data_IF_583355938599
#
_entry.id   IF_583355938599
#
_cell.length_a   1.000
_cell.length_b   1.000
_cell.length_c   1.000
_cell.angle_alpha   90.00
_cell.angle_beta   90.00
_cell.angle_gamma   90.00
#
_symmetry.space_group_name_H-M   'P 1'
#
loop_
_entity.id
_entity.type
_entity.pdbx_description
1 polymer ?
#
# COMPACT_ATOMS: atom_id res chain seq x y z
N UNK A 1 -30.41 67.29 -5.43
CA UNK A 1 -29.31 66.49 -4.79
C UNK A 1 -29.89 65.33 -5.02
N UNK A 2 -29.24 64.22 -5.48
CA UNK A 2 -29.16 62.99 -4.37
C UNK A 2 -28.71 61.87 -5.71
N UNK A 3 -27.67 61.22 -5.23
CA UNK A 3 -26.33 60.81 -6.31
C UNK A 3 -27.03 59.18 -6.38
N UNK A 4 -26.70 58.99 -7.79
CA UNK A 4 -26.45 57.40 -8.39
C UNK A 4 -25.90 56.75 -7.53
N UNK A 5 -26.27 55.31 -7.03
CA UNK A 5 -25.10 54.61 -6.44
C UNK A 5 -25.62 53.02 -7.05
N UNK A 6 -24.87 52.58 -8.37
CA UNK A 6 -24.42 51.59 -9.04
C UNK A 6 -23.54 51.04 -7.93
N UNK A 7 -24.01 49.58 -7.95
CA UNK A 7 -22.69 48.49 -8.34
C UNK A 7 -22.02 47.94 -6.95
N UNK A 8 -22.76 47.82 -5.49
CA UNK A 8 -22.26 47.24 -4.41
C UNK A 8 -23.05 46.27 -3.72
N UNK A 9 -23.60 45.06 -4.65
CA UNK A 9 -24.10 43.99 -3.74
C UNK A 9 -24.39 42.89 -4.16
N UNK A 10 -23.31 42.26 -5.11
CA UNK A 10 -23.42 40.71 -5.58
C UNK A 10 -22.45 40.02 -6.40
N UNK A 11 -21.44 39.66 -5.32
CA UNK A 11 -20.54 39.09 -5.13
C UNK A 11 -20.34 38.52 -4.03
N UNK A 12 -21.63 37.79 -3.21
CA UNK A 12 -21.90 37.16 -1.92
C UNK A 12 -22.61 35.70 -2.25
N UNK A 13 -22.54 35.14 -3.54
CA UNK A 13 -23.15 34.02 -3.63
C UNK A 13 -22.45 32.87 -4.86
N UNK A 14 -21.20 32.80 -4.62
CA UNK A 14 -19.84 31.97 -5.53
C UNK A 14 -19.29 31.50 -4.62
N UNK A 15 -19.21 31.77 -3.08
CA UNK A 15 -18.43 30.39 -1.82
C UNK A 15 -18.65 29.52 -1.82
N UNK A 16 -19.96 29.16 -1.92
CA UNK A 16 -20.71 28.10 -1.01
C UNK A 16 -21.13 26.76 -1.90
N UNK A 17 -20.49 26.29 -3.44
CA UNK A 17 -20.22 25.43 -4.60
C UNK A 17 -19.24 24.46 -4.40
N UNK A 18 -18.19 24.50 -3.49
CA UNK A 18 -16.47 23.58 -3.36
C UNK A 18 -16.71 22.48 -2.52
N UNK A 19 -17.57 22.36 -1.83
CA UNK A 19 -17.43 21.86 -0.10
C UNK A 19 -17.63 20.12 -0.86
N UNK A 20 -18.45 19.88 -2.03
CA UNK A 20 -18.95 18.33 -2.19
C UNK A 20 -17.45 17.55 -2.89
N UNK A 21 -17.21 16.51 -2.19
CA UNK A 21 -16.97 15.31 -2.45
C UNK A 21 -15.46 15.14 -2.75
N UNK A 22 -14.34 15.37 -1.71
CA UNK A 22 -13.18 14.51 -1.74
C UNK A 22 -12.67 14.17 -0.44
N UNK A 23 -13.89 12.79 -0.19
CA UNK A 23 -13.61 11.66 0.46
C UNK A 23 -12.52 10.77 -0.21
N UNK A 24 -11.10 11.32 0.11
CA UNK A 24 -10.07 10.38 -0.14
C UNK A 24 -10.38 9.50 0.79
N UNK A 25 -10.17 8.34 0.41
CA UNK A 25 -10.15 7.51 0.80
C UNK A 25 -9.16 7.00 1.80
N UNK A 26 -8.85 6.73 3.03
CA UNK A 26 -7.05 6.53 3.32
C UNK A 26 -6.76 5.39 2.50
N UNK A 27 -6.29 4.64 1.47
CA UNK A 27 -5.96 3.75 0.98
C UNK A 27 -5.54 2.34 1.30
N UNK A 28 -6.54 1.59 2.01
CA UNK A 28 -6.28 0.47 2.77
C UNK A 28 -4.71 0.03 2.49
N UNK A 29 -4.22 -0.20 3.41
CA UNK A 29 -2.87 -0.48 3.30
C UNK A 29 -2.83 -2.09 3.09
N UNK A 30 -2.82 -2.48 2.27
CA UNK A 30 -2.34 -4.19 1.99
C UNK A 30 -1.40 -4.73 2.70
N UNK A 31 -1.19 -5.94 3.43
CA UNK A 31 -0.29 -6.33 4.00
C UNK A 31 0.17 -7.89 2.68
N UNK A 32 1.15 -8.32 2.88
CA UNK A 32 1.69 -9.41 2.36
C UNK A 32 2.97 -10.18 2.71
N UNK A 33 2.63 -11.73 3.59
CA UNK A 33 3.56 -12.18 4.91
C UNK A 33 4.10 -13.25 3.63
N UNK A 34 5.44 -13.03 3.60
CA UNK A 34 6.61 -13.83 3.17
C UNK A 34 6.85 -14.95 4.05
N UNK A 35 6.89 -16.09 4.04
CA UNK A 35 8.08 -16.92 4.44
C UNK A 35 8.74 -17.60 3.92
N UNK A 36 9.89 -17.03 4.23
CA UNK A 36 11.39 -17.86 3.22
C UNK A 36 12.71 -18.30 3.76
N UNK A 37 12.98 -19.14 3.24
CA UNK A 37 14.27 -19.79 3.79
C UNK A 37 15.86 -18.44 3.60
N UNK A 38 16.31 -18.61 4.20
CA UNK A 38 17.43 -17.50 5.10
C UNK A 38 18.31 -16.96 4.00
N UNK A 39 18.38 -17.97 2.96
CA UNK A 39 19.89 -17.28 1.95
C UNK A 39 19.52 -16.36 1.21
N UNK A 40 18.18 -15.86 0.42
CA UNK A 40 17.64 -15.15 -0.70
C UNK A 40 17.49 -13.78 0.09
N UNK A 41 18.02 -13.42 1.62
CA UNK A 41 17.14 -12.26 2.23
C UNK A 41 17.80 -11.21 1.86
N UNK A 42 18.99 -11.00 1.30
CA UNK A 42 19.41 -9.79 0.80
C UNK A 42 18.97 -9.25 -0.46
N UNK A 43 18.60 -10.64 -1.29
CA UNK A 43 18.07 -10.39 -2.53
C UNK A 43 16.29 -9.82 -2.79
N UNK A 44 15.76 -10.35 -1.69
CA UNK A 44 14.41 -9.83 -1.09
C UNK A 44 14.51 -8.69 -0.79
N UNK A 45 15.11 -7.72 -0.34
CA UNK A 45 15.42 -6.04 -0.28
C UNK A 45 15.18 -5.84 -1.52
N UNK A 46 16.01 -5.80 -2.54
CA UNK A 46 15.79 -5.34 -3.50
C UNK A 46 14.76 -5.52 -4.22
N UNK A 47 14.11 -7.04 -4.57
CA UNK A 47 13.19 -7.09 -4.98
C UNK A 47 11.85 -6.70 -4.41
N UNK A 48 11.35 -6.48 -3.12
CA UNK A 48 10.46 -6.14 -2.07
C UNK A 48 10.53 -4.70 -2.73
N UNK A 49 11.58 -3.43 -2.53
CA UNK A 49 11.30 -2.29 -3.21
C UNK A 49 10.99 -1.96 -4.79
N UNK A 50 11.61 -3.05 -5.62
CA UNK A 50 10.77 -2.59 -7.11
C UNK A 50 9.60 -3.32 -7.36
N UNK A 51 9.28 -4.20 -6.29
CA UNK A 51 7.92 -5.05 -6.19
C UNK A 51 6.66 -3.61 -5.54
N UNK A 52 7.22 -3.31 -4.46
CA UNK A 52 6.37 -1.97 -3.65
C UNK A 52 5.93 -1.27 -4.96
N UNK A 53 6.84 -0.43 -5.79
CA UNK A 53 7.20 0.40 -6.56
C UNK A 53 5.57 0.14 -7.82
N UNK A 54 6.29 -1.26 -8.44
CA UNK A 54 5.24 -2.08 -9.45
C UNK A 54 3.79 -2.08 -8.92
N UNK A 55 3.64 -2.06 -7.49
CA UNK A 55 2.59 -2.61 -7.33
C UNK A 55 1.73 -1.11 -6.91
N UNK A 56 2.01 -0.45 -6.64
CA UNK A 56 1.38 1.24 -6.56
C UNK A 56 1.05 2.11 -8.03
N UNK A 57 2.34 1.48 -8.86
CA UNK A 57 1.83 1.49 -10.52
C UNK A 57 0.47 1.43 -10.99
N UNK A 58 0.76 0.13 -10.63
CA UNK A 58 -1.04 -1.02 -11.09
C UNK A 58 -2.04 -1.11 -10.67
N UNK A 59 -2.00 -0.69 -9.17
CA UNK A 59 -3.25 -1.05 -8.54
C UNK A 59 -3.53 0.76 -7.63
N UNK A 60 -2.52 1.63 -7.63
CA UNK A 60 -3.05 3.00 -6.94
C UNK A 60 -2.70 2.76 -5.41
N UNK A 61 -2.27 1.60 -5.06
CA UNK A 61 -2.30 1.45 -3.28
C UNK A 61 -1.11 0.86 -2.90
N UNK A 62 -0.81 1.53 -1.80
CA UNK A 62 0.43 1.20 -1.50
C UNK A 62 0.48 -0.20 -0.41
N UNK A 63 1.54 -1.16 -0.81
CA UNK A 63 1.57 -2.51 0.24
C UNK A 63 2.78 -2.57 1.37
N UNK A 64 2.75 -3.44 2.24
CA UNK A 64 3.16 -3.83 3.01
C UNK A 64 3.50 -5.06 2.98
N UNK A 65 5.32 -5.43 3.31
CA UNK A 65 5.58 -7.07 3.27
C UNK A 65 6.16 -7.05 4.71
N UNK A 66 5.54 -8.20 5.08
CA UNK A 66 6.12 -8.66 6.26
C UNK A 66 6.79 -9.69 5.79
N UNK A 67 7.93 -10.06 6.87
CA UNK A 67 9.23 -11.03 6.09
C UNK A 67 9.41 -12.00 7.41
N UNK A 68 9.20 -13.22 7.43
CA UNK A 68 10.15 -14.32 8.34
C UNK A 68 10.87 -15.12 7.54
N UNK A 69 12.16 -15.16 8.04
CA UNK A 69 12.77 -16.48 7.84
C UNK A 69 13.98 -17.52 8.66
N UNK A 70 13.34 -18.44 8.13
CA UNK A 70 13.75 -20.16 8.77
C UNK A 70 15.08 -20.75 8.01
N UNK A 71 15.57 -21.60 8.11
CA UNK A 71 15.53 -23.15 7.38
C UNK A 71 14.43 -23.82 6.87
N UNK A 72 14.59 -24.56 5.73
CA UNK A 72 13.56 -24.42 4.92
C UNK A 72 12.31 -25.36 5.58
N UNK A 73 13.15 -26.65 6.47
CA UNK A 73 11.93 -27.35 7.11
C UNK A 73 11.31 -26.57 8.01
N UNK A 74 12.02 -25.62 8.80
CA UNK A 74 11.92 -24.81 9.98
C UNK A 74 10.51 -24.06 9.28
N UNK A 75 10.64 -23.81 8.04
CA UNK A 75 9.51 -22.63 7.85
C UNK A 75 8.38 -23.02 7.70
N UNK A 76 8.79 -24.25 6.88
CA UNK A 76 7.58 -25.18 6.49
C UNK A 76 6.69 -25.80 7.77
N UNK A 77 7.45 -26.04 8.45
CA UNK A 77 6.90 -26.48 10.00
C UNK A 77 5.82 -25.49 11.07
N UNK A 78 6.86 -23.94 10.70
CA UNK A 78 6.18 -22.93 10.98
C UNK A 78 4.58 -22.66 10.35
N UNK A 79 4.90 -22.78 9.08
CA UNK A 79 3.72 -22.81 8.16
C UNK A 79 2.35 -23.72 8.58
N UNK A 80 2.80 -24.67 8.35
CA UNK A 80 1.73 -26.17 9.23
C UNK A 80 1.01 -25.99 10.47
N UNK A 81 1.83 -25.77 11.47
CA UNK A 81 1.94 -24.65 13.01
C UNK A 81 1.16 -23.30 12.80
N UNK A 82 0.71 -22.48 11.87
CA UNK A 82 -0.41 -22.08 11.76
C UNK A 82 0.37 -20.51 11.28
N UNK A 83 1.80 -20.07 11.32
CA UNK A 83 1.96 -19.42 10.66
C UNK A 83 1.37 -18.72 9.16
N UNK A 84 0.91 -17.36 9.41
CA UNK A 84 0.35 -16.89 8.54
C UNK A 84 1.20 -16.86 7.26
N UNK A 85 1.15 -17.11 5.87
CA UNK A 85 2.01 -17.15 4.78
C UNK A 85 1.15 -16.77 3.68
N UNK A 86 1.20 -16.09 2.95
CA UNK A 86 0.56 -15.46 1.35
C UNK A 86 1.24 -16.60 0.49
N UNK A 87 2.90 -16.33 0.37
CA UNK A 87 3.78 -16.78 -0.04
C UNK A 87 5.21 -17.45 0.74
N UNK A 88 5.65 -18.39 0.11
CA UNK A 88 6.27 -19.20 0.73
C UNK A 88 7.46 -19.48 -0.32
N UNK A 89 8.99 -19.51 0.42
CA UNK A 89 10.03 -19.53 -0.59
C UNK A 89 10.41 -20.71 0.05
N UNK A 90 11.22 -21.94 0.08
CA UNK A 90 11.86 -22.92 0.19
C UNK A 90 13.21 -23.07 -0.48
N UNK A 91 14.22 -23.48 -0.01
CA UNK A 91 15.08 -24.31 -0.53
C UNK A 91 14.87 -25.70 -0.83
N UNK A 92 14.40 -26.17 -2.42
CA UNK A 92 14.08 -27.64 -2.31
C UNK A 92 15.88 -27.97 -2.81
N UNK A 93 15.85 -29.56 -2.81
CA UNK A 93 16.99 -29.78 -3.70
C UNK A 93 17.05 -29.78 -4.86
N UNK A 94 18.05 -29.59 -5.77
CA UNK A 94 18.34 -29.94 -7.21
C UNK A 94 17.54 -31.53 -7.61
N UNK A 95 16.57 -30.22 -8.90
CA UNK A 95 16.38 -31.84 -9.08
C UNK A 95 17.12 -32.67 -10.34
#
# INVERSE_FOLDING_TARGET
MKFKLRHILTAACAAVAASACASQGVPESRTLTLGAYTTPREAFREIHRDFKKLWRERHGEAIEIRESYLGSGAQSRAVVDGFPADVVVLSLEPV
#
